data_IF_177399016541
#
_entry.id   IF_177399016541
#
_cell.length_a   1.000
_cell.length_b   1.000
_cell.length_c   1.000
_cell.angle_alpha   90.00
_cell.angle_beta   90.00
_cell.angle_gamma   90.00
#
_symmetry.space_group_name_H-M   'P 1'
#
loop_
_entity.id
_entity.type
_entity.pdbx_description
1 polymer ?
#
# COMPACT_ATOMS: atom_id res chain seq x y z
N UNK A 1 -1.51 22.21 -16.41
CA UNK A 1 -0.58 23.10 -16.95
C UNK A 1 0.14 22.74 -17.93
N UNK A 2 0.42 21.17 -18.19
CA UNK A 2 1.05 20.49 -19.73
C UNK A 2 0.15 20.80 -20.59
N UNK A 3 -1.12 21.00 -20.56
CA UNK A 3 -1.99 21.40 -21.99
C UNK A 3 -2.31 23.14 -22.01
N UNK A 4 -1.57 24.17 -21.00
CA UNK A 4 -1.70 25.60 -21.22
C UNK A 4 -3.34 25.99 -21.02
N UNK A 5 -3.54 24.81 -19.60
CA UNK A 5 -4.85 24.83 -19.54
C UNK A 5 -4.72 25.71 -17.79
N UNK A 6 -5.33 26.47 -17.37
CA UNK A 6 -5.31 27.21 -16.20
C UNK A 6 -7.10 27.06 -15.41
N UNK A 7 -6.80 25.54 -14.54
CA UNK A 7 -8.36 26.08 -13.93
C UNK A 7 -8.28 26.06 -12.40
N UNK A 8 -8.11 27.14 -11.73
CA UNK A 8 -8.32 26.82 -10.35
C UNK A 8 -9.59 26.03 -9.92
N UNK A 9 -10.35 26.35 -9.94
CA UNK A 9 -11.88 26.57 -9.47
C UNK A 9 -12.02 25.07 -9.49
N UNK A 10 -11.67 24.27 -10.29
CA UNK A 10 -12.26 23.02 -10.66
C UNK A 10 -10.80 22.35 -9.93
N UNK A 11 -10.03 22.58 -9.68
CA UNK A 11 -8.79 21.78 -8.89
C UNK A 11 -8.50 22.48 -7.40
N UNK A 12 -9.71 23.26 -6.87
CA UNK A 12 -9.75 23.65 -5.18
C UNK A 12 -10.50 23.10 -4.66
N UNK A 13 -11.35 22.02 -5.07
CA UNK A 13 -12.88 21.30 -4.68
C UNK A 13 -12.09 20.02 -3.75
N UNK A 14 -10.95 19.68 -4.53
CA UNK A 14 -9.98 18.28 -3.44
C UNK A 14 -10.40 18.44 -2.38
N UNK A 15 -10.80 16.94 -1.70
CA UNK A 15 -10.57 17.07 0.31
C UNK A 15 -9.05 17.19 0.64
N UNK A 16 -9.12 17.59 1.32
CA UNK A 16 -7.67 17.63 2.27
C UNK A 16 -7.25 16.08 2.82
N UNK A 17 -5.87 15.90 3.14
CA UNK A 17 -5.93 14.95 4.24
C UNK A 17 -6.36 14.49 5.68
N UNK A 18 -6.82 15.78 6.07
CA UNK A 18 -7.01 16.28 7.57
C UNK A 18 -8.70 15.81 7.79
N UNK A 19 -8.63 15.39 8.84
CA UNK A 19 -9.59 14.31 9.47
C UNK A 19 -10.34 12.81 8.76
N UNK A 20 -9.40 12.80 7.35
CA UNK A 20 -9.96 11.55 6.92
C UNK A 20 -9.22 10.42 7.77
N UNK A 21 -9.94 8.80 7.09
CA UNK A 21 -9.33 7.82 7.70
C UNK A 21 -8.43 6.87 7.30
N UNK A 22 -7.05 6.10 7.61
CA UNK A 22 -6.54 5.51 7.14
C UNK A 22 -6.38 4.07 7.29
N UNK A 23 -6.88 3.33 6.32
CA UNK A 23 -7.05 1.68 6.65
C UNK A 23 -5.50 1.45 6.50
N UNK A 24 -5.13 0.15 7.04
CA UNK A 24 -3.70 -0.10 7.10
C UNK A 24 -4.24 -1.71 6.81
N UNK A 25 -4.30 -2.38 5.62
CA UNK A 25 -3.89 -3.41 5.79
C UNK A 25 -3.22 -4.49 5.69
N UNK A 26 -2.41 -4.64 6.69
CA UNK A 26 -1.06 -5.11 6.97
C UNK A 26 -0.28 -4.12 8.38
N UNK A 27 -0.07 -4.37 9.24
CA UNK A 27 0.61 -3.82 10.26
C UNK A 27 2.15 -4.53 10.44
N UNK A 28 2.69 -4.18 9.63
CA UNK A 28 4.29 -4.72 9.34
C UNK A 28 4.93 -3.45 9.75
N UNK A 29 6.24 -3.90 9.37
CA UNK A 29 7.38 -2.64 9.31
C UNK A 29 6.84 -1.52 8.82
N UNK A 30 6.66 -1.87 7.31
CA UNK A 30 6.44 -0.45 6.75
C UNK A 30 4.79 0.30 6.92
N UNK A 31 3.77 -0.43 7.54
CA UNK A 31 2.57 -0.49 7.93
C UNK A 31 3.29 0.36 9.28
N UNK A 32 3.77 0.38 10.10
CA UNK A 32 4.45 0.89 11.03
C UNK A 32 4.28 2.10 11.39
N UNK A 33 5.80 2.46 9.90
CA UNK A 33 6.52 3.68 9.06
C UNK A 33 5.09 4.99 9.21
N UNK A 34 4.28 4.09 8.32
CA UNK A 34 2.51 5.01 7.84
C UNK A 34 1.84 5.57 8.97
N UNK A 35 2.30 5.09 10.45
CA UNK A 35 1.00 5.60 11.34
C UNK A 35 1.34 6.83 11.62
N UNK A 36 3.00 7.20 12.27
CA UNK A 36 2.70 8.56 12.61
C UNK A 36 3.30 9.67 11.20
N UNK A 37 3.33 9.33 10.21
CA UNK A 37 3.11 10.00 8.87
C UNK A 37 1.58 10.46 8.91
N UNK A 38 0.59 9.51 8.87
CA UNK A 38 -0.74 10.04 8.42
C UNK A 38 -1.09 10.72 10.23
N UNK A 39 -0.84 10.58 11.47
CA UNK A 39 -1.15 11.37 12.17
C UNK A 39 -0.49 12.76 11.96
N UNK A 40 0.73 12.79 11.49
CA UNK A 40 0.94 14.38 11.13
C UNK A 40 0.27 15.23 10.10
N UNK A 41 -0.36 14.30 8.99
CA UNK A 41 -1.45 15.08 8.37
C UNK A 41 -2.62 15.39 9.04
N UNK A 42 -2.87 14.79 10.16
CA UNK A 42 -4.04 14.96 10.53
C UNK A 42 -5.51 13.71 10.97
N UNK A 43 -4.76 12.69 10.05
CA UNK A 43 -5.27 11.53 10.04
C UNK A 43 -5.51 10.81 10.79
N UNK A 44 -6.94 10.09 11.07
CA UNK A 44 -7.24 8.56 12.03
C UNK A 44 -6.56 7.38 11.28
N UNK A 45 -6.27 6.32 12.28
CA UNK A 45 -5.48 5.63 11.52
C UNK A 45 -6.60 4.45 12.23
N UNK A 46 -6.66 3.45 10.97
CA UNK A 46 -7.49 1.83 11.30
C UNK A 46 -6.41 0.93 11.27
N UNK A 47 -6.09 -0.43 11.61
CA UNK A 47 -5.36 -1.23 11.21
C UNK A 47 -6.20 -2.52 10.97
N UNK A 48 -6.30 -3.68 9.99
CA UNK A 48 -5.85 -4.91 10.14
C UNK A 48 -4.87 -5.84 9.84
N UNK A 49 -4.50 -6.89 11.17
CA UNK A 49 -3.45 -7.59 10.15
C UNK A 49 -3.65 -8.68 11.69
N UNK A 50 -3.46 -10.15 11.26
CA UNK A 50 -3.59 -11.53 11.75
C UNK A 50 -2.77 -11.23 12.85
N UNK A 51 -1.66 -10.49 13.16
CA UNK A 51 -1.08 -10.71 14.42
C UNK A 51 -1.32 -9.53 15.41
N UNK A 52 -2.38 -8.93 15.10
CA UNK A 52 -2.57 -7.44 15.72
C UNK A 52 -3.34 -7.47 16.70
N UNK A 53 -2.64 -7.19 18.24
CA UNK A 53 -3.05 -7.57 19.44
C UNK A 53 -3.92 -6.31 19.75
N UNK A 54 -4.55 -5.56 20.95
CA UNK A 54 -5.51 -4.69 21.29
C UNK A 54 -4.06 -3.75 22.34
N UNK A 55 -3.50 -4.42 22.46
CA UNK A 55 -2.21 -3.65 23.01
C UNK A 55 -1.46 -3.05 22.32
N UNK A 56 -0.43 -3.48 21.24
CA UNK A 56 0.14 -2.64 20.14
C UNK A 56 -0.54 -1.99 19.38
N UNK A 57 -1.33 -2.10 19.09
CA UNK A 57 -2.73 -1.50 18.28
C UNK A 57 -2.98 -0.01 19.22
N UNK A 58 -3.02 0.12 20.48
CA UNK A 58 -3.03 0.83 21.43
C UNK A 58 -1.79 1.33 21.64
N UNK A 59 -0.48 1.07 22.06
CA UNK A 59 0.64 1.90 21.95
C UNK A 59 1.24 2.44 20.47
N UNK A 60 0.78 2.02 19.00
CA UNK A 60 0.42 2.70 18.16
C UNK A 60 -0.65 4.01 17.89
N UNK A 61 -1.08 3.87 18.95
CA UNK A 61 -2.44 4.43 18.25
C UNK A 61 -3.69 4.29 17.36
N UNK A 62 -3.51 3.81 16.79
CA UNK A 62 -4.19 2.70 15.69
C UNK A 62 -5.50 2.16 16.55
N UNK A 63 -6.28 1.98 15.75
CA UNK A 63 -7.86 1.90 15.96
C UNK A 63 -7.82 0.15 15.56
N UNK A 64 -8.26 -0.94 16.12
CA UNK A 64 -8.55 -2.10 15.27
C UNK A 64 -9.41 -2.75 14.65
N UNK A 65 -9.55 -3.33 13.69
CA UNK A 65 -10.57 -3.83 12.72
C UNK A 65 -10.25 -5.52 13.04
N UNK A 66 -11.43 -5.24 12.94
CA UNK A 66 -11.97 -7.33 12.92
C UNK A 66 -11.53 -8.06 11.08
N UNK A 67 -12.00 -7.58 10.62
CA UNK A 67 -11.55 -7.98 9.13
C UNK A 67 -11.03 -6.76 8.41
N UNK A 68 -10.69 -7.27 6.75
CA UNK A 68 -10.34 -6.00 6.12
C UNK A 68 -11.87 -5.75 5.67
N UNK A 69 -13.07 -6.21 5.96
CA UNK A 69 -14.28 -5.69 4.63
C UNK A 69 -14.62 -4.55 6.08
N UNK A 70 -14.53 -4.85 7.19
CA UNK A 70 -14.49 -3.70 8.44
C UNK A 70 -13.84 -2.49 8.21
N UNK A 71 -12.41 -2.99 8.00
CA UNK A 71 -11.43 -1.80 7.50
C UNK A 71 -11.89 -0.64 6.21
N UNK A 72 -12.25 -1.38 5.33
CA UNK A 72 -12.77 -1.08 4.07
C UNK A 72 -14.02 0.09 4.23
N UNK A 73 -14.50 -0.05 4.94
CA UNK A 73 -15.74 0.24 5.54
C UNK A 73 -15.38 1.63 5.78
N UNK A 74 -14.89 1.13 7.10
CA UNK A 74 -13.99 2.58 7.73
C UNK A 74 -13.61 3.50 7.43
N UNK A 75 -12.51 3.05 6.10
CA UNK A 75 -11.64 4.41 5.55
C UNK A 75 -11.69 5.03 4.57
N UNK A 76 -11.65 6.29 4.39
CA UNK A 76 -11.22 7.10 3.29
C UNK A 76 -10.22 6.86 2.31
N UNK A 77 -9.44 6.20 3.02
CA UNK A 77 -8.10 5.46 2.00
C UNK A 77 -7.47 4.39 2.73
N UNK A 78 -7.01 3.33 1.65
CA UNK A 78 -6.39 1.89 2.40
C UNK A 78 -5.34 2.03 1.67
N UNK A 79 -4.24 1.70 2.75
CA UNK A 79 -3.15 1.83 2.21
C UNK A 79 -2.70 -0.39 2.40
N UNK A 80 -2.09 -0.92 1.35
CA UNK A 80 -1.79 -2.64 1.70
C UNK A 80 -0.30 -2.27 1.76
N UNK A 81 -0.19 -3.36 2.51
CA UNK A 81 1.44 -3.88 3.40
C UNK A 81 1.39 -5.25 3.61
N UNK A 82 0.53 -5.94 2.99
CA UNK A 82 0.44 -7.28 3.45
C UNK A 82 1.89 -8.51 2.76
N UNK A 83 2.52 -9.20 2.94
CA UNK A 83 2.82 -9.76 2.06
C UNK A 83 1.99 -10.96 1.34
N UNK A 84 2.82 -11.09 0.20
CA UNK A 84 1.96 -12.07 -0.57
C UNK A 84 1.81 -13.81 0.11
N UNK A 85 1.18 -14.03 0.40
CA UNK A 85 1.12 -15.66 0.32
C UNK A 85 0.14 -16.14 0.00
N UNK A 86 -0.79 -17.58 0.26
CA UNK A 86 -1.70 -18.06 -0.29
C UNK A 86 -3.11 -17.49 0.34
N UNK A 87 -3.03 -16.97 1.84
CA UNK A 87 -4.07 -16.55 2.55
C UNK A 87 -4.10 -14.92 2.39
N UNK A 88 -3.01 -14.08 1.87
CA UNK A 88 -3.34 -12.88 1.10
C UNK A 88 -3.59 -12.57 -0.32
N UNK A 89 -3.76 -13.68 -1.20
CA UNK A 89 -3.77 -13.66 -2.76
C UNK A 89 -5.28 -13.46 -2.69
N UNK A 90 -5.20 -12.18 -3.47
CA UNK A 90 -7.15 -12.17 -3.67
C UNK A 90 -7.53 -11.48 -2.74
N UNK A 91 -6.92 -10.99 -1.87
CA UNK A 91 -7.47 -10.23 -0.08
C UNK A 91 -7.97 -8.83 -0.43
N UNK A 92 -7.88 -8.60 -1.72
CA UNK A 92 -8.95 -7.16 -1.72
C UNK A 92 -9.65 -7.36 -3.19
N UNK A 93 -10.28 -8.16 -2.74
CA UNK A 93 -11.25 -8.61 -3.87
C UNK A 93 -12.40 -7.82 -4.46
N UNK A 94 -13.39 -8.74 -5.04
CA UNK A 94 -14.75 -7.75 -5.15
C UNK A 94 -15.75 -7.13 -4.05
N UNK A 95 -15.72 -7.81 -2.82
CA UNK A 95 -16.38 -7.96 -1.92
C UNK A 95 -15.61 -6.65 -0.94
N UNK A 96 -14.38 -6.48 -0.71
CA UNK A 96 -13.77 -5.56 -0.25
C UNK A 96 -13.70 -4.33 -1.19
N UNK A 97 -14.01 -4.29 -2.08
CA UNK A 97 -14.35 -3.13 -3.39
C UNK A 97 -15.90 -2.76 -2.88
N UNK A 98 -16.57 -3.79 -2.74
CA UNK A 98 -17.85 -2.92 -3.12
C UNK A 98 -18.38 -2.72 -1.15
N UNK A 99 -17.33 -3.12 0.44
CA UNK A 99 -17.32 -2.22 0.87
C UNK A 99 -16.62 -1.00 1.06
N UNK A 100 -15.84 -0.73 0.37
CA UNK A 100 -15.28 0.27 0.19
C UNK A 100 -16.12 1.78 -0.29
N UNK A 101 -15.80 2.76 0.86
CA UNK A 101 -16.76 3.80 0.47
C UNK A 101 -16.33 4.35 -0.96
N UNK A 102 -17.77 5.11 -1.52
CA UNK A 102 -17.35 5.61 -2.82
C UNK A 102 -16.69 6.82 -2.93
N UNK A 103 -15.97 6.80 -3.69
CA UNK A 103 -14.55 7.64 -4.07
C UNK A 103 -13.78 7.89 -3.47
N UNK A 104 -13.23 6.34 -2.32
CA UNK A 104 -12.36 6.36 -1.81
C UNK A 104 -10.91 6.11 -1.66
N UNK A 105 -9.70 6.47 -1.67
CA UNK A 105 -8.41 6.02 -2.39
C UNK A 105 -8.07 4.19 -1.90
N UNK A 106 -7.45 3.96 -2.82
CA UNK A 106 -6.44 2.73 -2.90
C UNK A 106 -5.32 2.53 -3.26
N UNK A 107 -4.30 2.76 -2.24
CA UNK A 107 -2.94 2.29 -2.46
C UNK A 107 -2.28 1.43 -2.35
N UNK A 108 -1.41 0.49 -3.36
CA UNK A 108 -0.81 -0.90 -3.07
C UNK A 108 0.55 -0.63 -4.12
N UNK A 109 1.47 -0.79 -2.81
CA UNK A 109 2.84 -1.09 -3.06
C UNK A 109 3.68 -2.19 -2.29
N UNK A 110 2.75 -3.33 -2.37
CA UNK A 110 2.85 -4.40 -1.67
C UNK A 110 3.45 -5.35 -2.77
N UNK A 111 2.40 -6.69 -3.63
CA UNK A 111 2.44 -6.74 -4.41
C UNK A 111 1.17 -7.29 -4.95
N UNK A 112 1.27 -7.32 -6.82
CA UNK A 112 0.00 -7.48 -7.47
C UNK A 112 -0.94 -8.19 -6.98
N UNK A 113 -0.63 -9.91 -6.92
CA UNK A 113 -1.54 -10.77 -6.87
C UNK A 113 -2.37 -10.81 -5.87
N UNK A 114 -1.76 -9.37 -4.56
CA UNK A 114 -2.68 -9.16 -3.31
C UNK A 114 -4.18 -8.54 -3.41
N UNK A 115 -4.26 -8.01 -4.76
CA UNK A 115 -5.37 -7.63 -5.63
C UNK A 115 -5.80 -8.35 -6.62
N UNK A 116 -7.61 -8.41 -6.72
CA UNK A 116 -8.16 -8.64 -7.97
C UNK A 116 -8.20 -7.11 -8.71
N UNK A 117 -7.41 -7.38 -9.46
CA UNK A 117 -7.12 -6.20 -10.82
C UNK A 117 -8.61 -5.79 -11.63
N UNK A 118 -9.35 -7.13 -11.82
CA UNK A 118 -10.95 -7.02 -13.01
C UNK A 118 -11.57 -6.07 -11.44
N UNK A 119 -11.49 -6.60 -10.74
CA UNK A 119 -12.78 -5.99 -9.58
C UNK A 119 -11.98 -4.61 -9.41
N UNK A 120 -10.92 -4.05 -9.14
CA UNK A 120 -10.46 -2.36 -9.18
C UNK A 120 -11.22 -1.96 -10.32
N UNK A 121 -10.66 -2.34 -11.53
CA UNK A 121 -11.31 -1.67 -12.58
C UNK A 121 -12.87 -1.14 -12.64
N UNK A 122 -13.44 -2.15 -12.18
CA UNK A 122 -15.22 -2.48 -11.94
C UNK A 122 -14.92 -0.76 -10.56
N UNK A 123 -14.79 -1.23 -9.32
CA UNK A 123 -15.22 0.12 -8.51
C UNK A 123 -14.56 1.58 -9.00
N UNK A 124 -13.58 1.40 -9.85
CA UNK A 124 -13.05 2.66 -10.27
C UNK A 124 -14.11 3.11 -11.16
N UNK A 125 -15.10 2.50 -11.91
CA UNK A 125 -15.62 3.09 -12.93
C UNK A 125 -17.08 3.24 -12.24
N UNK A 126 -17.34 2.49 -11.23
CA UNK A 126 -19.05 1.94 -10.35
C UNK A 126 -19.52 2.87 -9.37
N UNK A 127 -17.87 3.13 -8.82
CA UNK A 127 -17.84 3.88 -7.05
C UNK A 127 -17.06 4.64 -7.35
N UNK A 128 -16.25 5.14 -7.91
CA UNK A 128 -15.72 6.58 -8.16
C UNK A 128 -14.09 6.28 -7.21
N UNK A 129 -13.95 5.20 -6.79
CA UNK A 129 -13.06 4.69 -6.20
C UNK A 129 -11.38 4.86 -6.84
N UNK A 130 -10.08 5.39 -6.41
CA UNK A 130 -9.35 5.94 -7.32
C UNK A 130 -7.86 4.69 -6.73
N UNK A 131 -7.46 4.68 -7.38
CA UNK A 131 -6.16 3.79 -6.88
C UNK A 131 -4.56 4.23 -7.39
N UNK A 132 -3.67 4.53 -6.93
CA UNK A 132 -1.64 4.15 -6.47
C UNK A 132 -1.67 2.70 -6.34
N UNK A 133 -0.75 2.67 -7.51
CA UNK A 133 -0.20 1.50 -7.74
C UNK A 133 1.20 1.08 -8.08
N UNK A 134 2.60 0.92 -7.44
CA UNK A 134 3.05 0.97 -7.72
C UNK A 134 4.12 -0.76 -8.25
N UNK A 135 2.62 -1.63 -8.35
CA UNK A 135 3.08 -3.15 -8.58
C UNK A 135 2.07 -3.51 -9.52
N UNK A 136 2.19 -4.26 -10.62
CA UNK A 136 0.87 -4.50 -11.57
C UNK A 136 1.28 -6.23 -12.12
N UNK A 137 0.95 -6.88 -12.21
CA UNK A 137 0.43 -7.89 -13.17
C UNK A 137 1.27 -7.62 -14.47
N UNK A 138 1.73 -8.80 -15.26
CA UNK A 138 2.57 -8.51 -16.22
C UNK A 138 3.95 -7.74 -16.31
N UNK A 139 4.41 -7.34 -14.90
CA UNK A 139 5.53 -6.46 -14.98
C UNK A 139 6.90 -6.77 -15.74
N UNK A 140 7.84 -6.67 -16.63
CA UNK A 140 8.77 -6.94 -17.03
C UNK A 140 10.03 -7.83 -16.41
N UNK A 141 10.69 -8.56 -16.45
CA UNK A 141 11.80 -8.92 -15.47
C UNK A 141 12.77 -8.68 -15.15
N UNK A 142 12.96 -7.10 -16.12
CA UNK A 142 14.09 -6.24 -16.00
C UNK A 142 13.44 -4.96 -16.06
N UNK A 143 15.07 -4.21 -15.96
CA UNK A 143 14.76 -2.89 -15.66
C UNK A 143 14.11 -2.37 -17.08
N UNK A 144 14.20 -2.52 -17.96
CA UNK A 144 13.09 -2.26 -19.26
C UNK A 144 12.31 -2.97 -20.19
N UNK A 145 11.31 -3.08 -21.08
CA UNK A 145 10.03 -3.65 -21.28
C UNK A 145 8.69 -2.95 -21.91
N UNK A 146 8.10 -3.91 -23.00
CA UNK A 146 6.90 -3.90 -22.50
C UNK A 146 5.84 -3.60 -22.06
N UNK A 147 5.06 -2.87 -21.68
CA UNK A 147 4.23 -2.84 -20.97
C UNK A 147 2.58 -2.92 -20.98
N UNK A 148 1.60 -3.93 -20.46
CA UNK A 148 0.20 -3.51 -21.14
C UNK A 148 0.13 -2.39 -20.04
N UNK A 149 -0.29 -1.15 -20.40
CA UNK A 149 -0.52 0.26 -20.03
C UNK A 149 -2.36 0.01 -19.69
N UNK A 150 -3.22 -1.23 -20.77
CA UNK A 150 -4.46 -0.92 -20.90
C UNK A 150 -5.20 -1.08 -19.49
N UNK A 151 -4.35 -0.94 -17.78
CA UNK A 151 -4.89 -0.82 -16.57
C UNK A 151 -5.43 0.81 -16.40
N UNK A 152 -4.54 1.72 -16.87
CA UNK A 152 -4.20 3.01 -17.01
C UNK A 152 -5.07 4.02 -17.43
N UNK A 153 -6.15 3.54 -18.63
CA UNK A 153 -6.46 3.85 -19.56
C UNK A 153 -8.05 4.62 -18.84
N UNK A 154 -8.62 3.93 -17.74
CA UNK A 154 -9.40 4.48 -16.34
C UNK A 154 -8.67 5.37 -15.80
N UNK A 155 -9.33 6.74 -15.78
CA UNK A 155 -8.89 7.84 -15.49
C UNK A 155 -8.80 8.04 -13.69
N UNK A 156 -9.08 6.53 -12.95
CA UNK A 156 -9.23 6.59 -11.76
C UNK A 156 -7.54 6.07 -11.14
N UNK A 157 -7.05 5.74 -11.83
CA UNK A 157 -5.35 4.60 -11.75
C UNK A 157 -4.40 5.22 -12.26
N UNK A 158 -3.54 5.70 -11.22
CA UNK A 158 -2.32 6.59 -11.40
C UNK A 158 -1.04 5.00 -10.89
N UNK A 159 0.23 4.71 -12.01
CA UNK A 159 1.15 4.03 -11.47
C UNK A 159 2.44 4.44 -11.54
N UNK A 160 3.14 3.85 -10.41
CA UNK A 160 4.54 4.08 -10.45
C UNK A 160 5.28 2.84 -11.20
N UNK A 161 6.52 2.60 -11.54
CA UNK A 161 7.07 1.61 -11.95
C UNK A 161 7.98 0.56 -11.22
N UNK A 162 7.45 0.22 -9.87
CA UNK A 162 8.09 -0.99 -8.88
C UNK A 162 9.07 -0.28 -7.93
N UNK A 163 9.21 1.30 -8.12
CA UNK A 163 10.17 1.85 -7.54
C UNK A 163 10.06 2.59 -5.89
N UNK A 164 9.24 2.60 -5.47
CA UNK A 164 8.70 2.43 -4.30
C UNK A 164 9.71 2.16 -2.95
N UNK A 165 10.79 0.93 -3.31
CA UNK A 165 11.91 0.83 -2.43
C UNK A 165 13.12 1.71 -3.02
N UNK A 166 13.03 2.11 -4.44
CA UNK A 166 14.14 1.87 -5.34
C UNK A 166 14.63 3.21 -5.21
N UNK A 167 15.06 3.79 -3.99
CA UNK A 167 15.85 4.86 -3.81
C UNK A 167 17.54 4.76 -3.55
N UNK A 168 18.37 5.86 -4.15
CA UNK A 168 19.89 5.85 -3.01
C UNK A 168 19.79 5.01 -2.01
N UNK A 169 19.38 6.07 -1.11
CA UNK A 169 19.25 5.36 0.20
C UNK A 169 18.99 4.15 0.79
N UNK A 170 18.16 3.63 0.03
CA UNK A 170 17.94 2.01 0.26
C UNK A 170 18.85 1.65 -0.57
N UNK A 171 19.37 1.25 -1.48
CA UNK A 171 20.23 0.22 -1.95
C UNK A 171 21.68 0.80 -0.74
N UNK A 172 21.71 2.02 -0.46
CA UNK A 172 23.31 1.72 0.44
C UNK A 172 22.59 1.20 1.69
N UNK A 173 21.24 1.45 2.06
CA UNK A 173 21.10 0.69 3.63
C UNK A 173 20.91 -0.71 3.19
N UNK A 174 20.85 -1.74 2.19
CA UNK A 174 20.63 -2.40 1.89
C UNK A 174 21.93 -3.30 1.78
N UNK A 175 22.91 -2.29 1.21
CA UNK A 175 24.04 -3.00 0.90
C UNK A 175 24.64 -3.34 1.92
N UNK A 176 24.71 -2.31 3.33
CA UNK A 176 25.39 -2.07 4.08
C UNK A 176 24.86 -3.26 4.96
N UNK A 177 23.46 -3.68 4.82
CA UNK A 177 22.65 -4.79 5.57
C UNK A 177 23.44 -6.16 5.17
N UNK A 178 23.65 -5.93 3.62
CA UNK A 178 24.10 -7.41 3.41
C UNK A 178 25.60 -7.79 4.32
N UNK A 179 26.83 -6.58 3.96
CA UNK A 179 28.00 -6.54 4.86
C UNK A 179 28.11 -6.98 5.98
N UNK A 180 26.67 -6.50 6.89
CA UNK A 180 27.01 -7.03 8.16
C UNK A 180 26.37 -8.30 8.43
N UNK A 181 25.48 -8.89 8.02
CA UNK A 181 25.25 -10.56 7.89
C UNK A 181 26.43 -10.90 7.28
N UNK A 182 26.81 -10.68 6.35
CA UNK A 182 28.56 -11.68 6.04
C UNK A 182 29.81 -11.38 7.53
N UNK A 183 29.81 -10.28 7.60
CA UNK A 183 30.61 -10.01 8.80
C UNK A 183 30.33 -10.86 9.78
N UNK A 184 28.80 -11.01 10.19
CA UNK A 184 28.45 -11.54 11.78
C UNK A 184 28.83 -13.03 11.33
N UNK A 185 28.23 -13.47 10.47
CA UNK A 185 28.43 -15.02 9.67
C UNK A 185 29.80 -15.34 9.79
N UNK A 186 30.45 -14.83 9.16
CA UNK A 186 32.35 -14.99 9.47
C UNK A 186 32.58 -15.16 10.54
N UNK A 187 32.18 -14.54 11.44
CA UNK A 187 32.79 -14.41 12.96
C UNK A 187 31.98 -15.04 13.90
N UNK A 188 30.66 -15.59 13.47
CA UNK A 188 29.89 -16.52 14.56
C UNK A 188 29.26 -17.88 13.68
N UNK A 189 29.94 -18.22 12.79
CA UNK A 189 29.08 -18.96 12.16
C UNK A 189 27.74 -19.16 12.02
N UNK A 190 26.95 -18.19 11.87
CA UNK A 190 25.17 -18.07 12.19
C UNK A 190 24.96 -16.84 11.74
N UNK A 191 23.97 -16.80 10.54
CA UNK A 191 23.86 -15.28 9.84
C UNK A 191 22.53 -14.64 10.59
N UNK A 192 23.00 -13.74 10.68
CA UNK A 192 22.09 -12.30 11.28
C UNK A 192 21.07 -12.56 10.63
N UNK A 193 19.76 -12.54 11.01
CA UNK A 193 18.36 -11.90 10.58
C UNK A 193 17.82 -13.49 9.72
N UNK A 194 18.34 -15.06 10.41
CA UNK A 194 17.80 -16.15 10.23
C UNK A 194 16.47 -15.83 10.21
N UNK A 195 15.21 -16.05 9.12
CA UNK A 195 14.28 -16.31 8.95
C UNK A 195 13.93 -17.82 9.40
N UNK A 196 13.11 -17.72 10.61
CA UNK A 196 12.63 -18.59 11.00
C UNK A 196 12.38 -20.43 10.38
N UNK A 197 13.16 -21.56 10.50
CA UNK A 197 12.33 -22.57 10.12
C UNK A 197 11.38 -22.74 10.76
#
# INVERSE_FOLDING_TARGET
LSRGQWNRRANSRARGLYGRTLGLVGLGRIGQEMVPRAHAFGMGVVAWSRSLTSQRAGALGVGIMASPLELATASDVVSVHVALTYQTRCLIDGAFFAAMRPGALLINTARPEVLDQEALVRAVREKGVRAGLDVFEGEPMGDTGAFDAGLFRDQGIIGTQHIGGATEQAWQAGATEVLRVIRTYRDTGIPANRVGS
#
